data_IF_319861820297
#
_entry.id   IF_319861820297
#
_cell.length_a   1.000
_cell.length_b   1.000
_cell.length_c   1.000
_cell.angle_alpha   90.00
_cell.angle_beta   90.00
_cell.angle_gamma   90.00
#
_symmetry.space_group_name_H-M   'P 1'
#
loop_
_entity.id
_entity.type
_entity.pdbx_description
1 polymer ?
#
# COMPACT_ATOMS: atom_id res chain seq x y z
N UNK A 1 -20.10 35.18 -29.19
CA UNK A 1 -19.36 34.78 -27.91
C UNK A 1 -19.67 33.56 -27.22
N UNK A 2 -18.80 32.41 -27.62
CA UNK A 2 -18.90 31.15 -27.01
C UNK A 2 -18.34 30.87 -25.91
N UNK A 3 -19.43 31.14 -24.43
CA UNK A 3 -18.63 31.12 -23.51
C UNK A 3 -16.97 29.53 -23.11
N UNK A 4 -16.02 30.32 -22.99
CA UNK A 4 -14.69 28.94 -22.60
C UNK A 4 -15.40 28.58 -21.56
N UNK A 5 -15.65 27.02 -22.06
CA UNK A 5 -16.16 26.37 -20.46
C UNK A 5 -14.68 25.51 -20.63
N UNK A 6 -14.43 25.80 -18.64
CA UNK A 6 -12.88 25.20 -18.67
C UNK A 6 -13.51 23.63 -18.53
N UNK A 7 -12.31 22.62 -19.12
CA UNK A 7 -12.37 21.13 -19.18
C UNK A 7 -13.17 20.79 -17.85
N UNK A 8 -12.64 21.30 -16.26
CA UNK A 8 -13.33 20.40 -15.24
C UNK A 8 -14.63 20.66 -14.94
N UNK A 9 -15.22 21.73 -15.44
CA UNK A 9 -16.63 22.27 -15.23
C UNK A 9 -17.63 21.08 -16.14
N UNK A 10 -16.87 20.11 -17.12
CA UNK A 10 -17.52 19.50 -18.21
C UNK A 10 -17.48 18.15 -17.87
N UNK A 11 -19.24 17.47 -18.06
CA UNK A 11 -19.38 16.05 -17.96
C UNK A 11 -20.00 15.46 -18.85
N UNK A 12 -19.06 14.41 -19.45
CA UNK A 12 -20.19 13.52 -20.88
C UNK A 12 -20.49 12.27 -19.94
N UNK A 13 -21.35 12.31 -20.92
CA UNK A 13 -22.35 10.87 -20.52
C UNK A 13 -23.47 10.39 -21.97
N UNK A 14 -23.54 9.69 -22.00
CA UNK A 14 -24.09 8.41 -23.33
C UNK A 14 -24.96 7.80 -23.06
N UNK A 15 -26.06 8.09 -23.47
CA UNK A 15 -27.52 6.92 -23.35
C UNK A 15 -28.30 7.16 -24.83
N UNK A 16 -28.40 5.99 -24.95
CA UNK A 16 -29.22 5.40 -26.35
C UNK A 16 -28.56 5.87 -27.34
N UNK A 17 -27.19 5.38 -27.58
CA UNK A 17 -26.51 5.85 -28.85
C UNK A 17 -26.30 7.26 -28.91
N UNK A 18 -26.69 8.26 -28.06
CA UNK A 18 -26.46 9.63 -27.90
C UNK A 18 -25.05 9.91 -26.99
N UNK A 19 -24.50 11.29 -27.25
CA UNK A 19 -23.37 11.71 -26.42
C UNK A 19 -23.81 12.49 -25.90
N UNK A 20 -23.88 12.92 -25.07
CA UNK A 20 -23.77 14.62 -23.93
C UNK A 20 -22.98 14.83 -23.69
N UNK A 21 -22.18 16.27 -23.39
CA UNK A 21 -21.45 17.35 -22.82
C UNK A 21 -22.66 18.15 -21.96
N UNK A 22 -22.50 18.49 -20.59
CA UNK A 22 -23.37 18.85 -19.76
C UNK A 22 -22.25 19.67 -19.04
N UNK A 23 -22.64 20.69 -18.17
CA UNK A 23 -22.06 21.68 -16.92
C UNK A 23 -22.29 20.83 -16.04
N UNK A 24 -21.16 20.58 -15.00
CA UNK A 24 -21.87 19.77 -13.94
C UNK A 24 -21.92 20.82 -13.00
N UNK A 25 -21.93 21.84 -12.74
CA UNK A 25 -22.78 23.09 -11.43
C UNK A 25 -24.01 23.42 -11.94
N UNK A 26 -24.59 23.36 -13.31
CA UNK A 26 -25.70 23.92 -13.34
C UNK A 26 -26.60 22.48 -13.82
N UNK A 27 -25.74 21.27 -14.56
CA UNK A 27 -26.64 20.56 -15.28
C UNK A 27 -26.70 20.80 -16.95
N UNK A 28 -26.98 21.92 -17.15
CA UNK A 28 -26.98 22.46 -18.33
C UNK A 28 -26.42 22.07 -19.62
N UNK A 29 -27.05 21.39 -20.74
CA UNK A 29 -26.44 20.77 -22.07
C UNK A 29 -25.87 21.95 -22.77
N UNK A 30 -24.26 21.35 -22.79
CA UNK A 30 -23.49 21.96 -24.02
C UNK A 30 -23.31 21.71 -25.28
N UNK A 31 -23.40 20.50 -25.56
CA UNK A 31 -23.82 19.76 -26.61
C UNK A 31 -24.35 18.80 -26.61
N UNK A 32 -24.34 17.77 -27.85
CA UNK A 32 -25.11 16.61 -27.98
C UNK A 32 -24.48 16.55 -29.59
N UNK A 33 -23.96 15.53 -29.67
CA UNK A 33 -23.49 14.66 -30.79
C UNK A 33 -24.23 13.02 -30.59
N UNK A 34 -24.20 12.07 -31.36
CA UNK A 34 -24.95 11.47 -32.05
C UNK A 34 -23.64 10.22 -32.15
N UNK A 35 -23.87 9.23 -31.81
CA UNK A 35 -23.05 8.06 -31.98
C UNK A 35 -23.00 7.35 -33.60
N UNK A 36 -21.71 7.48 -34.44
CA UNK A 36 -22.08 7.10 -36.09
C UNK A 36 -22.37 5.56 -35.89
N UNK A 37 -22.49 5.01 -35.03
CA UNK A 37 -23.38 3.22 -34.64
C UNK A 37 -25.22 3.81 -34.89
N UNK A 38 -25.91 3.81 -36.13
CA UNK A 38 -27.23 4.19 -36.29
C UNK A 38 -27.64 2.85 -35.34
N UNK A 39 -27.33 2.38 -34.25
CA UNK A 39 -28.03 1.13 -33.71
C UNK A 39 -28.69 2.00 -32.20
N UNK A 40 -30.09 1.59 -32.61
CA UNK A 40 -30.77 1.67 -30.92
C UNK A 40 -30.24 0.52 -30.08
N UNK A 41 -29.75 0.62 -29.26
CA UNK A 41 -29.73 0.33 -27.66
C UNK A 41 -28.48 -0.89 -27.38
N UNK A 42 -26.62 0.05 -27.49
CA UNK A 42 -25.77 -0.54 -26.75
C UNK A 42 -25.41 0.37 -26.25
N UNK A 43 -24.80 -0.05 -24.67
CA UNK A 43 -24.17 0.73 -23.80
C UNK A 43 -22.46 1.24 -24.81
N UNK A 44 -22.68 2.49 -24.43
CA UNK A 44 -21.52 3.23 -25.49
C UNK A 44 -20.86 3.52 -24.21
N UNK A 45 -18.98 2.73 -23.94
CA UNK A 45 -18.16 3.23 -23.10
C UNK A 45 -17.69 4.47 -23.35
N UNK A 46 -16.98 5.41 -22.46
CA UNK A 46 -17.08 6.62 -22.77
C UNK A 46 -15.63 6.71 -22.18
N UNK A 47 -14.69 7.48 -22.46
CA UNK A 47 -13.40 7.81 -21.94
C UNK A 47 -12.89 9.10 -22.17
N UNK A 48 -12.17 10.10 -21.33
CA UNK A 48 -11.43 11.15 -21.51
C UNK A 48 -10.32 11.06 -21.38
N UNK A 49 -9.46 11.61 -22.69
CA UNK A 49 -8.09 11.57 -23.05
C UNK A 49 -7.79 12.97 -22.27
N UNK A 50 -6.18 12.47 -21.64
CA UNK A 50 -5.34 13.83 -21.20
C UNK A 50 -5.84 15.41 -22.29
N UNK A 51 -5.85 14.71 -23.28
CA UNK A 51 -5.79 15.92 -24.48
C UNK A 51 -7.24 16.73 -25.14
N UNK A 52 -8.15 16.60 -23.89
CA UNK A 52 -9.50 17.07 -24.35
C UNK A 52 -10.16 16.15 -25.66
N UNK A 53 -9.49 15.13 -25.53
CA UNK A 53 -10.61 14.27 -26.50
C UNK A 53 -11.77 13.16 -26.04
N UNK A 54 -12.91 13.56 -26.21
CA UNK A 54 -13.54 12.21 -25.80
C UNK A 54 -13.69 10.41 -27.01
N UNK A 55 -13.18 9.82 -26.34
CA UNK A 55 -13.42 8.36 -26.96
C UNK A 55 -14.95 7.41 -26.28
N UNK A 56 -15.63 7.17 -27.66
CA UNK A 56 -16.85 6.50 -27.41
C UNK A 56 -16.67 5.51 -28.02
N UNK A 57 -16.86 4.03 -27.74
CA UNK A 57 -17.25 3.21 -28.39
C UNK A 57 -18.56 2.22 -27.58
N UNK A 58 -19.09 1.57 -28.92
CA UNK A 58 -20.54 0.50 -29.30
C UNK A 58 -20.24 -0.48 -29.87
N UNK A 59 -20.65 -1.27 -30.04
CA UNK A 59 -21.22 -2.31 -30.98
C UNK A 59 -20.14 -1.90 -32.01
N UNK A 60 -19.19 -2.63 -31.91
CA UNK A 60 -17.73 -2.66 -32.55
C UNK A 60 -17.06 -1.63 -33.16
N UNK A 61 -17.90 -0.47 -32.98
CA UNK A 61 -17.39 0.44 -33.34
C UNK A 61 -16.69 1.63 -32.33
N UNK A 62 -15.17 2.36 -32.19
CA UNK A 62 -14.86 3.88 -31.91
C UNK A 62 -14.81 4.96 -32.77
N UNK A 63 -15.35 5.82 -31.65
CA UNK A 63 -14.85 7.08 -32.61
C UNK A 63 -14.38 8.26 -31.47
N UNK A 64 -13.80 9.49 -31.91
CA UNK A 64 -13.35 10.22 -31.53
C UNK A 64 -13.67 11.20 -31.80
N UNK A 65 -14.18 12.19 -30.38
CA UNK A 65 -15.19 13.74 -30.33
C UNK A 65 -14.08 14.76 -29.91
N UNK A 66 -14.31 15.65 -30.44
CA UNK A 66 -13.59 17.06 -29.45
C UNK A 66 -14.51 17.09 -27.97
N UNK A 67 -14.15 17.32 -26.83
CA UNK A 67 -15.02 17.58 -25.62
C UNK A 67 -15.65 18.54 -25.83
N UNK A 68 -15.41 20.05 -26.29
CA UNK A 68 -15.30 21.33 -26.28
C UNK A 68 -17.14 21.62 -26.95
N UNK A 69 -16.61 21.02 -28.56
CA UNK A 69 -17.90 21.03 -29.66
C UNK A 69 -18.47 20.03 -29.25
N UNK A 70 -17.74 18.60 -29.45
CA UNK A 70 -18.64 17.59 -29.50
C UNK A 70 -18.63 16.63 -30.87
N UNK A 71 -17.66 17.61 -31.75
CA UNK A 71 -17.32 17.42 -33.66
C UNK A 71 -16.34 16.07 -33.68
N UNK A 72 -16.68 15.47 -34.37
CA UNK A 72 -16.37 13.84 -34.68
C UNK A 72 -15.14 14.16 -35.23
N UNK A 73 -13.96 13.51 -34.90
CA UNK A 73 -12.56 14.05 -35.09
C UNK A 73 -12.14 12.61 -36.51
N UNK A 74 -12.93 11.36 -36.09
CA UNK A 74 -12.57 10.59 -36.33
C UNK A 74 -13.29 8.93 -36.10
N UNK A 75 -13.46 8.42 -37.24
CA UNK A 75 -14.29 6.96 -37.20
C UNK A 75 -13.80 5.79 -37.10
N UNK A 76 -13.29 4.92 -36.29
CA UNK A 76 -12.85 3.12 -36.50
C UNK A 76 -13.64 2.46 -36.35
N UNK A 77 -14.07 1.64 -37.37
CA UNK A 77 -14.78 0.61 -37.39
C UNK A 77 -14.54 -0.98 -37.03
N UNK A 78 -13.22 -1.30 -36.42
CA UNK A 78 -12.63 -2.00 -35.63
C UNK A 78 -13.00 -3.46 -36.36
N UNK A 79 -12.41 -3.25 -37.87
CA UNK A 79 -12.84 -4.43 -38.76
C UNK A 79 -12.36 -5.89 -37.91
N UNK A 80 -13.22 -6.72 -37.73
CA UNK A 80 -13.00 -8.19 -37.34
C UNK A 80 -13.14 -8.59 -35.83
N UNK A 81 -13.46 -7.36 -35.07
CA UNK A 81 -13.79 -7.53 -33.28
C UNK A 81 -15.28 -7.43 -33.49
N UNK A 82 -15.83 -7.96 -34.10
CA UNK A 82 -17.79 -8.35 -34.19
C UNK A 82 -18.73 -7.29 -33.54
N UNK A 83 -19.85 -7.69 -32.74
CA UNK A 83 -20.65 -7.16 -33.12
C UNK A 83 -21.03 -6.01 -31.80
N UNK A 84 -20.31 -6.93 -30.67
CA UNK A 84 -21.08 -6.77 -29.30
C UNK A 84 -20.00 -5.42 -28.48
N UNK A 85 -20.41 -5.57 -27.06
CA UNK A 85 -19.94 -4.08 -26.47
C UNK A 85 -18.35 -4.07 -26.31
N UNK A 86 -17.85 -2.77 -25.92
CA UNK A 86 -16.86 -2.56 -26.22
C UNK A 86 -16.33 -1.68 -25.11
N UNK A 87 -14.90 -2.56 -24.33
CA UNK A 87 -14.51 -1.55 -23.54
C UNK A 87 -13.19 -0.75 -23.82
N UNK A 88 -12.74 0.17 -23.59
CA UNK A 88 -12.16 0.93 -24.05
C UNK A 88 -11.07 1.79 -22.49
N UNK A 89 -10.10 2.29 -22.82
CA UNK A 89 -9.12 2.53 -22.24
C UNK A 89 -8.19 3.44 -22.80
N UNK A 90 -7.26 4.13 -22.36
CA UNK A 90 -5.90 5.26 -22.77
C UNK A 90 -4.83 4.58 -22.13
N UNK A 91 -3.76 4.99 -22.69
CA UNK A 91 -2.60 4.69 -21.88
C UNK A 91 -2.51 5.56 -21.35
N UNK A 92 -1.68 6.05 -20.30
CA UNK A 92 -1.03 7.70 -20.33
C UNK A 92 -0.15 7.88 -20.79
N UNK A 93 -0.30 9.74 -21.49
CA UNK A 93 0.75 9.95 -22.23
C UNK A 93 2.13 10.43 -21.87
N UNK A 94 2.02 10.14 -20.28
CA UNK A 94 3.11 10.67 -19.44
C UNK A 94 3.91 9.92 -18.49
N UNK A 95 4.26 9.34 -18.31
CA UNK A 95 5.52 8.76 -17.21
C UNK A 95 6.60 9.88 -17.00
N UNK A 96 5.99 11.08 -16.58
CA UNK A 96 7.04 11.72 -15.93
C UNK A 96 6.47 12.96 -14.95
N UNK A 97 6.59 12.22 -14.01
CA UNK A 97 6.82 13.08 -12.27
C UNK A 97 5.66 13.09 -11.64
N UNK A 98 4.59 12.69 -11.43
CA UNK A 98 3.76 13.39 -10.63
C UNK A 98 4.49 12.89 -9.25
N UNK A 99 5.51 13.46 -8.94
CA UNK A 99 5.92 13.12 -7.58
C UNK A 99 4.77 14.33 -6.43
N UNK A 100 4.46 13.14 -5.66
CA UNK A 100 3.19 13.87 -4.52
C UNK A 100 3.93 14.44 -3.62
N UNK A 101 4.62 15.43 -3.72
CA UNK A 101 4.98 16.57 -2.93
C UNK A 101 3.70 16.48 -1.67
N UNK A 102 3.79 16.19 -0.51
CA UNK A 102 2.61 17.01 0.36
C UNK A 102 3.12 18.42 0.85
N UNK A 103 2.21 19.35 0.92
CA UNK A 103 2.46 21.09 0.62
C UNK A 103 3.34 21.13 2.08
N UNK A 104 4.62 21.65 1.89
CA UNK A 104 5.31 21.93 2.84
C UNK A 104 4.79 23.56 3.31
N UNK A 105 4.46 23.36 4.62
CA UNK A 105 4.31 24.89 5.17
C UNK A 105 4.46 25.81 4.62
N UNK A 106 2.74 26.65 4.29
CA UNK A 106 2.75 28.15 3.75
C UNK A 106 2.02 28.80 5.01
N UNK A 107 3.25 29.39 5.66
CA UNK A 107 3.01 30.28 6.68
C UNK A 107 3.11 31.66 5.48
N UNK A 108 1.79 32.71 5.42
CA UNK A 108 2.21 34.07 5.11
C UNK A 108 1.66 35.03 3.85
N UNK A 109 0.69 35.05 3.33
CA UNK A 109 0.72 35.92 2.20
C UNK A 109 -0.67 35.90 1.64
N UNK A 110 -1.64 37.21 2.30
CA UNK A 110 -2.71 37.65 1.19
C UNK A 110 -1.76 37.89 -0.69
N UNK A 111 -2.43 37.21 -1.25
CA UNK A 111 -2.41 37.56 -3.22
C UNK A 111 -2.60 36.04 -3.99
N UNK A 112 -3.44 36.39 -4.66
CA UNK A 112 -4.01 35.84 -5.56
C UNK A 112 -3.08 34.97 -6.50
N UNK A 113 -3.11 33.72 -7.12
CA UNK A 113 -2.73 33.32 -8.15
C UNK A 113 -3.17 32.06 -8.06
N UNK A 114 -3.72 31.36 -9.21
CA UNK A 114 -4.77 30.06 -9.09
C UNK A 114 -3.95 29.10 -9.71
N UNK A 115 -4.26 27.66 -9.29
CA UNK A 115 -4.23 26.68 -9.81
C UNK A 115 -2.98 26.31 -10.75
N UNK A 116 -1.71 25.48 -9.86
CA UNK A 116 -1.08 24.43 -10.49
C UNK A 116 -2.08 22.73 -10.91
N UNK A 117 -3.22 23.15 -11.24
CA UNK A 117 -4.02 22.00 -12.03
C UNK A 117 -4.65 22.62 -12.70
N UNK A 118 -4.55 24.11 -13.22
CA UNK A 118 -5.05 24.52 -14.44
C UNK A 118 -3.65 24.08 -15.56
N UNK A 119 -2.81 23.82 -15.78
CA UNK A 119 -1.81 23.62 -16.81
C UNK A 119 -1.95 22.07 -17.30
N UNK A 120 -2.34 21.88 -18.66
CA UNK A 120 -2.58 20.24 -19.26
C UNK A 120 -0.79 20.13 -18.93
N UNK A 121 -0.39 18.97 -18.70
CA UNK A 121 1.08 18.37 -18.33
C UNK A 121 1.80 18.56 -20.00
N UNK A 122 2.92 19.57 -19.63
CA UNK A 122 3.39 19.95 -21.15
C UNK A 122 3.84 18.90 -21.40
N UNK A 123 3.15 18.59 -23.14
CA UNK A 123 3.83 18.03 -23.43
C UNK A 123 5.32 17.94 -23.96
N UNK A 124 5.82 17.30 -23.30
CA UNK A 124 7.76 17.35 -23.69
C UNK A 124 7.89 16.48 -25.29
N UNK A 125 6.90 15.85 -25.39
CA UNK A 125 7.51 14.59 -26.56
C UNK A 125 6.01 14.21 -27.74
N UNK A 126 6.27 14.35 -28.97
CA UNK A 126 5.49 14.12 -30.02
C UNK A 126 4.66 12.66 -29.81
N UNK A 127 4.92 12.31 -28.87
CA UNK A 127 4.14 10.58 -28.16
C UNK A 127 2.52 11.09 -28.11
N UNK A 128 1.35 10.21 -28.56
CA UNK A 128 0.36 9.89 -28.48
C UNK A 128 -0.45 9.13 -27.37
N UNK A 129 -1.08 9.03 -26.76
CA UNK A 129 -1.70 7.96 -26.13
C UNK A 129 -2.26 7.20 -26.98
N UNK A 130 -2.22 6.07 -26.79
CA UNK A 130 -2.87 4.71 -27.56
C UNK A 130 -3.76 4.08 -27.02
N UNK A 131 -4.89 4.30 -27.29
CA UNK A 131 -6.15 4.11 -27.09
C UNK A 131 -6.00 2.49 -27.21
N UNK A 132 -7.26 1.71 -26.52
CA UNK A 132 -7.02 0.33 -26.12
C UNK A 132 -8.42 0.12 -26.60
N UNK A 133 -9.00 -1.16 -27.64
CA UNK A 133 -10.51 -1.16 -27.25
C UNK A 133 -10.27 -2.54 -27.65
N UNK A 134 -11.53 -3.01 -26.55
CA UNK A 134 -11.55 -4.77 -26.40
C UNK A 134 -12.53 -5.01 -26.47
N UNK A 135 -13.33 -6.10 -27.37
CA UNK A 135 -14.41 -6.57 -27.90
C UNK A 135 -13.92 -8.23 -28.15
N UNK A 136 -15.14 -9.11 -28.32
CA UNK A 136 -15.00 -10.70 -28.60
C UNK A 136 -13.66 -11.26 -28.44
N UNK A 137 -12.68 -10.97 -27.37
CA UNK A 137 -11.55 -11.70 -26.87
C UNK A 137 -10.28 -11.89 -27.57
N UNK A 138 -10.73 -10.15 -27.94
CA UNK A 138 -9.23 -9.12 -29.08
C UNK A 138 -9.49 -8.32 -28.05
N UNK A 139 -8.26 -7.83 -28.83
CA UNK A 139 -7.80 -6.29 -28.42
C UNK A 139 -7.14 -5.82 -29.73
N UNK A 140 -7.60 -4.36 -29.54
CA UNK A 140 -6.47 -3.38 -30.66
C UNK A 140 -6.17 -1.90 -29.78
N UNK A 141 -5.00 -1.52 -30.40
CA UNK A 141 -4.04 -0.81 -29.63
C UNK A 141 -4.61 0.36 -31.06
N UNK A 142 -5.26 1.25 -30.81
CA UNK A 142 -5.79 2.55 -32.29
C UNK A 142 -4.76 3.89 -31.53
N UNK A 143 -4.68 4.19 -32.72
CA UNK A 143 -3.53 6.00 -32.33
C UNK A 143 -4.61 6.37 -32.10
N UNK A 144 -4.71 7.69 -30.89
CA UNK A 144 -5.54 8.32 -30.65
C UNK A 144 -5.57 9.87 -31.38
N UNK A 145 -4.83 10.19 -32.84
CA UNK A 145 -4.87 10.99 -33.38
C UNK A 145 -5.46 10.98 -35.03
N UNK A 146 -5.29 9.82 -35.89
CA UNK A 146 -5.88 9.51 -36.46
C UNK A 146 -6.93 8.24 -36.81
N UNK A 147 -6.96 7.89 -35.71
CA UNK A 147 -7.90 6.37 -35.70
C UNK A 147 -7.09 5.42 -36.36
N UNK A 148 -6.86 5.16 -36.70
CA UNK A 148 -5.57 3.85 -37.26
C UNK A 148 -5.64 3.07 -36.20
N UNK A 149 -5.70 2.16 -36.32
CA UNK A 149 -5.31 0.33 -35.77
C UNK A 149 -3.91 0.09 -36.11
N UNK A 150 -2.88 0.85 -34.28
CA UNK A 150 -1.62 0.57 -34.96
C UNK A 150 -1.27 -1.50 -34.50
N UNK A 151 -1.97 -2.05 -33.67
CA UNK A 151 -1.79 -3.90 -33.50
C UNK A 151 -2.79 -4.45 -33.01
N UNK A 152 -3.19 -5.93 -33.85
CA UNK A 152 -4.34 -6.63 -32.91
C UNK A 152 -4.02 -7.84 -32.30
N UNK A 153 -4.60 -7.89 -31.08
CA UNK A 153 -3.84 -9.36 -30.44
C UNK A 153 -5.18 -9.88 -30.27
N UNK A 154 -5.17 -11.54 -30.30
CA UNK A 154 -6.25 -12.12 -30.33
C UNK A 154 -5.70 -13.23 -29.01
N UNK A 155 -6.85 -13.17 -27.86
CA UNK A 155 -5.76 -13.74 -26.32
C UNK A 155 -6.75 -15.33 -26.69
N UNK A 156 -5.27 -16.28 -26.91
CA UNK A 156 -6.35 -17.80 -27.17
C UNK A 156 -7.00 -18.10 -26.09
N UNK A 157 -8.02 -18.47 -26.57
CA UNK A 157 -8.72 -19.41 -25.35
C UNK A 157 -9.90 -18.63 -24.77
N UNK A 158 -9.57 -17.01 -25.49
CA UNK A 158 -11.01 -15.89 -24.60
C UNK A 158 -12.36 -15.80 -25.18
N UNK A 159 -12.39 -16.76 -26.10
CA UNK A 159 -13.51 -17.27 -26.71
C UNK A 159 -14.74 -15.80 -27.12
N UNK A 160 -15.92 -15.40 -26.88
CA UNK A 160 -17.11 -14.28 -27.39
C UNK A 160 -16.77 -13.71 -26.33
N UNK A 161 -16.16 -13.77 -25.10
CA UNK A 161 -16.00 -12.70 -24.08
C UNK A 161 -15.65 -11.30 -23.73
N UNK A 162 -15.61 -10.71 -23.30
CA UNK A 162 -15.27 -9.27 -22.68
C UNK A 162 -13.91 -9.28 -22.63
N UNK A 163 -12.89 -8.93 -23.16
CA UNK A 163 -11.53 -9.03 -22.12
C UNK A 163 -11.50 -7.79 -21.07
N UNK A 164 -10.93 -8.04 -19.69
CA UNK A 164 -11.01 -6.78 -19.07
C UNK A 164 -9.35 -6.30 -18.80
N UNK A 165 -9.12 -4.81 -19.19
CA UNK A 165 -7.99 -4.29 -19.55
C UNK A 165 -7.81 -3.32 -18.88
N UNK A 166 -6.39 -3.28 -17.77
CA UNK A 166 -5.48 -2.43 -17.35
C UNK A 166 -4.53 -1.84 -17.74
N UNK A 167 -4.41 -0.46 -17.67
CA UNK A 167 -3.13 0.06 -18.65
C UNK A 167 -1.97 0.71 -17.40
N UNK A 168 -0.84 0.05 -17.00
CA UNK A 168 0.02 0.69 -16.25
C UNK A 168 1.07 1.40 -16.45
N UNK A 169 1.61 2.21 -16.23
CA UNK A 169 3.14 2.87 -17.59
C UNK A 169 3.26 2.53 -18.59
N UNK A 170 4.23 1.33 -18.73
CA UNK A 170 4.42 0.89 -20.03
C UNK A 170 4.06 -0.42 -20.81
N UNK A 171 2.79 -1.28 -19.95
CA UNK A 171 2.78 -2.47 -19.47
C UNK A 171 1.05 -2.46 -19.93
N UNK A 172 0.40 -3.49 -20.49
CA UNK A 172 -1.28 -3.66 -20.15
C UNK A 172 -1.06 -4.84 -20.06
N UNK A 173 -2.15 -5.08 -19.36
CA UNK A 173 -2.69 -6.21 -18.51
C UNK A 173 -3.87 -6.50 -19.43
N UNK A 174 -3.93 -7.88 -20.03
CA UNK A 174 -5.59 -8.20 -20.40
C UNK A 174 -6.25 -9.31 -20.09
N UNK A 175 -6.86 -9.44 -19.37
CA UNK A 175 -7.68 -10.38 -18.69
C UNK A 175 -8.64 -11.15 -19.76
N UNK A 176 -8.44 -12.64 -20.04
CA UNK A 176 -9.45 -12.77 -21.52
C UNK A 176 -10.34 -14.29 -20.88
N UNK A 177 -10.99 -14.50 -20.41
CA UNK A 177 -11.65 -16.09 -20.03
C UNK A 177 -10.12 -16.40 -18.73
N UNK A 178 -9.66 -17.35 -18.72
CA UNK A 178 -8.76 -18.16 -17.44
C UNK A 178 -7.57 -17.35 -18.13
N UNK A 179 -7.07 -16.19 -18.68
CA UNK A 179 -5.73 -16.39 -19.08
C UNK A 179 -5.30 -14.90 -18.93
N UNK A 180 -4.40 -14.48 -18.34
CA UNK A 180 -3.83 -13.42 -17.85
C UNK A 180 -3.06 -13.04 -19.22
N UNK A 181 -2.93 -11.94 -19.37
CA UNK A 181 -1.89 -11.56 -20.45
C UNK A 181 -0.96 -10.34 -20.09
N UNK A 182 0.61 -9.72 -20.10
CA UNK A 182 0.99 -8.74 -20.25
C UNK A 182 1.65 -8.25 -21.30
N UNK A 183 1.13 -7.55 -22.08
CA UNK A 183 1.17 -6.62 -23.59
C UNK A 183 2.17 -5.41 -23.49
N UNK A 184 3.13 -4.72 -24.08
CA UNK A 184 3.89 -4.13 -24.76
C UNK A 184 2.40 -3.14 -25.67
N UNK A 185 2.33 -2.07 -25.02
CA UNK A 185 1.34 -0.75 -25.81
C UNK A 185 1.73 -0.26 -26.97
N UNK A 186 3.03 -0.10 -27.35
CA UNK A 186 3.42 0.28 -28.79
C UNK A 186 2.98 -0.98 -29.76
N UNK A 187 3.57 -1.88 -29.92
CA UNK A 187 2.76 -3.43 -30.69
C UNK A 187 2.50 -3.92 -30.58
N UNK A 188 1.55 -4.32 -29.22
CA UNK A 188 0.55 -5.52 -28.66
C UNK A 188 1.68 -6.98 -28.40
N UNK A 189 2.83 -6.83 -28.10
CA UNK A 189 3.78 -8.24 -28.04
C UNK A 189 3.57 -8.85 -26.80
N UNK A 190 3.26 -9.82 -26.65
CA UNK A 190 3.33 -10.51 -25.48
C UNK A 190 4.68 -10.24 -24.08
N UNK A 191 4.75 -9.95 -23.43
CA UNK A 191 5.48 -10.31 -22.30
C UNK A 191 5.65 -11.46 -21.65
N UNK A 192 4.43 -11.69 -21.29
CA UNK A 192 4.15 -13.19 -20.59
C UNK A 192 2.28 -13.56 -20.84
N UNK A 193 2.30 -14.64 -20.49
CA UNK A 193 0.90 -15.17 -20.11
C UNK A 193 0.67 -15.95 -19.07
N UNK A 194 -0.61 -16.22 -18.69
CA UNK A 194 -0.43 -16.67 -17.21
C UNK A 194 -1.79 -17.19 -16.92
N UNK A 195 -1.80 -19.05 -16.51
CA UNK A 195 -2.98 -19.05 -16.46
C UNK A 195 -3.47 -18.78 -15.37
N UNK A 196 -4.76 -18.07 -14.93
CA UNK A 196 -5.38 -17.64 -13.27
C UNK A 196 -6.13 -18.40 -12.77
N UNK A 197 -6.76 -18.97 -13.82
CA UNK A 197 -7.72 -20.36 -12.99
C UNK A 197 -7.54 -21.76 -13.93
N UNK A 198 -8.09 -22.45 -13.21
CA UNK A 198 -8.45 -24.15 -13.68
C UNK A 198 -10.42 -24.25 -14.35
N UNK A 199 -10.91 -23.39 -14.00
CA UNK A 199 -12.34 -23.36 -14.01
C UNK A 199 -13.08 -23.35 -15.71
N UNK A 200 -14.52 -23.92 -15.25
CA UNK A 200 -14.59 -24.56 -16.49
C UNK A 200 -15.14 -23.63 -17.81
N UNK A 201 -15.01 -24.41 -19.19
CA UNK A 201 -15.32 -23.43 -20.13
C UNK A 201 -16.76 -22.59 -20.14
N UNK A 202 -16.62 -21.35 -20.46
CA UNK A 202 -17.94 -20.18 -19.67
C UNK A 202 -17.95 -19.56 -18.54
N UNK A 203 -17.32 -20.00 -17.85
CA UNK A 203 -16.89 -18.86 -16.60
C UNK A 203 -16.14 -17.95 -16.92
N UNK A 204 -16.01 -17.05 -17.42
CA UNK A 204 -14.92 -16.66 -18.16
C UNK A 204 -14.13 -14.71 -17.78
N UNK A 205 -15.63 -14.38 -16.81
CA UNK A 205 -15.61 -13.07 -16.26
C UNK A 205 -14.34 -13.06 -15.15
N UNK A 206 -13.13 -11.65 -15.85
CA UNK A 206 -12.06 -11.71 -15.03
C UNK A 206 -12.35 -10.16 -14.45
N UNK A 207 -11.87 -9.69 -13.49
CA UNK A 207 -11.90 -8.19 -12.68
C UNK A 207 -10.06 -8.34 -11.94
N UNK A 208 -9.41 -7.34 -12.98
CA UNK A 208 -8.00 -6.94 -12.33
C UNK A 208 -8.24 -5.90 -11.72
N UNK A 209 -7.31 -5.77 -10.53
CA UNK A 209 -6.98 -4.68 -9.95
C UNK A 209 -5.35 -3.97 -9.63
N UNK A 210 -4.66 -3.08 -9.38
CA UNK A 210 -3.44 -2.47 -9.36
C UNK A 210 -3.33 -1.85 -8.13
N UNK A 211 -2.65 -1.79 -7.31
CA UNK A 211 -2.88 -0.79 -6.33
C UNK A 211 -2.29 0.88 -6.59
N UNK A 212 -1.27 0.27 -7.83
CA UNK A 212 -1.42 1.78 -8.85
C UNK A 212 -2.94 2.59 -9.78
N UNK A 213 -3.28 1.21 -10.08
CA UNK A 213 -5.23 1.53 -10.46
C UNK A 213 -6.02 1.78 -9.57
N UNK A 214 -5.96 1.58 -8.71
CA UNK A 214 -6.92 1.47 -7.50
C UNK A 214 -6.38 2.87 -6.85
N UNK A 215 -5.14 3.23 -6.32
CA UNK A 215 -4.62 4.62 -5.76
C UNK A 215 -5.13 6.03 -6.97
N UNK A 216 -5.30 5.52 -7.90
CA UNK A 216 -5.79 6.58 -9.41
C UNK A 216 -7.65 6.61 -9.15
N UNK A 217 -8.11 5.60 -8.99
CA UNK A 217 -9.31 5.20 -8.68
C UNK A 217 -9.35 6.07 -7.54
N UNK A 218 -8.96 6.22 -6.45
CA UNK A 218 -9.49 6.63 -5.43
C UNK A 218 -9.12 8.00 -4.94
N UNK A 219 -8.39 8.47 -5.82
CA UNK A 219 -7.94 9.96 -6.12
C UNK A 219 -9.09 11.11 -7.12
N UNK A 220 -9.50 9.77 -7.81
CA UNK A 220 -10.49 10.49 -8.86
C UNK A 220 -12.31 10.36 -8.83
N UNK A 221 -12.27 9.38 -7.85
CA UNK A 221 -13.62 8.92 -7.52
C UNK A 221 -14.05 8.86 -6.35
N UNK A 222 -14.66 9.93 -5.89
CA UNK A 222 -15.00 10.40 -4.61
C UNK A 222 -15.64 9.51 -3.41
N UNK A 223 -15.52 8.33 -3.60
CA UNK A 223 -16.09 6.94 -2.59
C UNK A 223 -15.65 7.75 -1.02
N UNK A 224 -15.50 8.69 -0.58
CA UNK A 224 -15.91 9.32 0.49
C UNK A 224 -16.57 10.70 0.78
N UNK A 225 -17.63 11.73 0.35
CA UNK A 225 -17.72 12.71 0.82
C UNK A 225 -18.02 12.96 2.62
N UNK A 226 -18.03 11.69 3.00
CA UNK A 226 -17.47 11.87 4.76
C UNK A 226 -15.69 11.26 5.19
N UNK A 227 -14.78 12.15 5.24
CA UNK A 227 -13.82 11.36 5.89
C UNK A 227 -13.52 11.16 7.50
N UNK A 228 -15.09 11.68 7.97
CA UNK A 228 -15.16 12.21 9.27
C UNK A 228 -14.77 10.87 10.50
N UNK A 229 -15.06 9.66 10.38
CA UNK A 229 -15.01 8.51 11.30
C UNK A 229 -13.65 7.88 11.29
N UNK A 230 -13.26 7.32 10.26
CA UNK A 230 -12.22 6.60 10.13
C UNK A 230 -11.00 7.49 9.64
N UNK A 231 -10.86 7.99 8.59
CA UNK A 231 -9.38 8.86 8.57
C UNK A 231 -9.59 9.91 9.43
N UNK A 232 -10.32 10.79 10.06
CA UNK A 232 -10.38 11.52 11.73
C UNK A 232 -9.85 10.48 12.66
N UNK A 233 -10.41 9.29 12.93
CA UNK A 233 -9.99 8.28 13.89
C UNK A 233 -8.51 7.55 13.65
N UNK A 234 -8.34 7.84 12.06
CA UNK A 234 -7.11 7.35 11.68
C UNK A 234 -5.76 8.12 11.69
N UNK A 235 -6.07 9.47 11.29
CA UNK A 235 -5.37 10.43 11.41
C UNK A 235 -4.84 11.06 12.79
N UNK A 236 -6.09 10.81 13.51
CA UNK A 236 -5.57 10.89 15.00
C UNK A 236 -5.32 10.23 15.98
N UNK A 237 -5.47 8.71 15.31
CA UNK A 237 -4.25 7.54 15.99
C UNK A 237 -3.23 7.79 15.51
N UNK A 238 -2.96 8.11 13.69
CA UNK A 238 -1.79 8.29 13.05
C UNK A 238 -1.03 9.99 14.10
N UNK A 239 -1.61 11.08 14.19
CA UNK A 239 -1.47 12.29 15.33
C UNK A 239 -0.66 12.01 16.74
N UNK A 240 -2.04 10.97 17.47
CA UNK A 240 -1.70 10.87 18.79
C UNK A 240 -0.68 9.00 18.62
N UNK A 241 -0.21 8.61 17.56
CA UNK A 241 1.34 8.34 17.25
C UNK A 241 2.19 8.68 17.09
N UNK A 242 2.32 10.06 16.47
CA UNK A 242 3.45 10.79 16.31
C UNK A 242 3.27 11.89 16.88
N UNK A 243 2.78 11.92 17.98
CA UNK A 243 2.65 13.17 18.65
C UNK A 243 3.00 11.84 20.94
N UNK A 244 2.27 10.56 20.57
CA UNK A 244 3.09 9.81 22.10
C UNK A 244 4.57 9.33 21.27
N UNK A 245 5.00 9.30 19.81
CA UNK A 245 6.54 8.75 19.03
C UNK A 245 7.06 10.41 19.40
N UNK A 246 6.50 11.61 19.48
CA UNK A 246 7.22 12.50 19.55
C UNK A 246 7.63 13.44 21.28
N UNK A 247 6.53 12.66 21.77
CA UNK A 247 6.35 13.07 23.33
C UNK A 247 6.84 11.95 24.35
N UNK A 248 7.05 10.96 24.10
CA UNK A 248 7.82 9.92 24.52
C UNK A 248 9.44 10.33 25.11
N UNK A 249 9.38 11.74 25.87
CA UNK A 249 10.58 11.62 26.34
C UNK A 249 11.16 9.94 26.59
N UNK A 250 12.54 9.67 26.30
CA UNK A 250 12.06 8.20 26.53
C UNK A 250 13.32 8.69 28.08
N UNK A 251 13.03 7.99 28.82
CA UNK A 251 13.24 7.75 30.28
C UNK A 251 14.60 7.27 30.27
N UNK A 252 15.47 8.37 30.67
CA UNK A 252 16.99 7.85 30.71
C UNK A 252 17.50 7.44 32.11
N UNK A 253 18.18 6.48 32.39
CA UNK A 253 18.61 6.30 33.27
C UNK A 253 19.70 7.46 34.48
N UNK A 254 19.61 7.41 35.82
CA UNK A 254 20.39 9.01 36.28
C UNK A 254 21.83 8.27 35.95
N UNK A 255 22.69 7.11 35.58
CA UNK A 255 23.48 6.96 36.03
C UNK A 255 24.02 5.82 34.67
N UNK A 256 25.28 6.17 33.34
CA UNK A 256 24.91 4.80 32.14
C UNK A 256 26.31 3.96 32.96
N UNK A 257 26.24 3.18 33.37
CA UNK A 257 27.70 2.27 33.74
C UNK A 257 27.82 1.29 32.30
N UNK A 258 29.38 1.44 32.15
CA UNK A 258 29.91 0.30 31.51
C UNK A 258 29.87 -0.96 31.78
N UNK A 259 29.09 -1.86 31.40
CA UNK A 259 28.81 -3.21 32.11
C UNK A 259 29.77 -3.99 31.16
N UNK A 260 30.63 -4.29 32.10
CA UNK A 260 31.86 -5.28 31.67
C UNK A 260 31.36 -7.06 32.22
N UNK A 261 31.25 -7.67 31.32
CA UNK A 261 30.77 -9.54 32.11
C UNK A 261 32.34 -10.07 31.94
N UNK A 262 32.83 -10.19 33.33
CA UNK A 262 33.91 -11.37 33.08
C UNK A 262 33.60 -12.77 32.23
N UNK A 263 32.63 -13.53 32.03
CA UNK A 263 32.23 -14.19 31.37
C UNK A 263 31.00 -14.56 30.71
N UNK A 264 30.63 -14.80 29.48
CA UNK A 264 29.29 -14.61 28.51
C UNK A 264 28.88 -15.86 28.64
N UNK A 265 29.48 -16.77 28.21
CA UNK A 265 29.09 -18.38 28.30
C UNK A 265 28.86 -18.92 29.58
N UNK A 266 27.96 -19.43 29.33
CA UNK A 266 27.22 -20.22 30.63
C UNK A 266 27.51 -21.51 31.17
N UNK A 267 27.41 -21.42 32.34
CA UNK A 267 28.31 -22.84 33.22
C UNK A 267 27.30 -23.91 32.97
N UNK A 268 27.83 -25.15 31.89
CA UNK A 268 26.84 -26.27 31.80
C UNK A 268 27.69 -27.41 32.49
N UNK A 269 26.42 -28.10 32.76
CA UNK A 269 27.09 -29.51 33.88
C UNK A 269 27.99 -30.05 33.07
N UNK A 270 28.68 -30.96 33.87
CA UNK A 270 29.96 -31.65 32.77
C UNK A 270 29.04 -32.93 32.39
N UNK A 271 29.32 -33.11 31.02
CA UNK A 271 28.30 -34.17 30.15
C UNK A 271 27.14 -34.21 29.65
N UNK A 272 26.74 -32.86 29.76
CA UNK A 272 24.75 -32.21 29.14
C UNK A 272 24.89 -32.46 28.05
N UNK A 273 26.05 -32.41 27.27
CA UNK A 273 26.00 -32.16 26.00
C UNK A 273 26.45 -33.59 25.48
N UNK A 274 26.39 -34.49 26.13
CA UNK A 274 26.48 -36.18 25.59
C UNK A 274 25.51 -37.19 26.05
N UNK A 275 24.59 -36.76 26.68
CA UNK A 275 23.70 -37.02 27.73
C UNK A 275 22.33 -36.28 27.70
N UNK A 276 21.02 -36.50 26.88
CA UNK A 276 20.09 -35.73 26.82
C UNK A 276 19.53 -35.91 28.49
N UNK A 277 19.60 -37.22 29.16
CA UNK A 277 18.94 -37.40 30.43
C UNK A 277 19.66 -36.18 31.49
N UNK A 278 20.88 -35.57 31.42
CA UNK A 278 21.89 -34.87 31.78
C UNK A 278 21.32 -33.47 31.37
N UNK A 279 20.43 -32.69 32.13
CA UNK A 279 20.16 -31.06 32.00
C UNK A 279 21.57 -30.26 31.88
N UNK A 280 21.67 -29.04 31.34
CA UNK A 280 22.13 -28.34 30.82
C UNK A 280 22.69 -27.21 32.37
N UNK A 281 21.81 -27.07 33.56
CA UNK A 281 21.70 -26.71 34.85
C UNK A 281 22.98 -27.13 35.46
N UNK A 282 23.85 -26.01 35.65
CA UNK A 282 25.10 -26.23 36.59
C UNK A 282 25.20 -27.60 37.69
N UNK A 283 25.53 -28.49 38.08
CA UNK A 283 25.36 -29.32 39.55
C UNK A 283 27.23 -29.23 39.83
N UNK A 284 27.49 -29.12 40.81
CA UNK A 284 28.97 -29.50 41.15
C UNK A 284 29.31 -31.00 41.21
N UNK A 285 30.44 -31.05 40.24
CA UNK A 285 30.37 -32.81 40.37
C UNK A 285 31.59 -32.95 41.35
N UNK A 286 30.90 -34.12 42.10
CA UNK A 286 30.96 -35.33 43.19
C UNK A 286 31.84 -36.64 43.41
N UNK A 287 32.52 -36.76 42.31
CA UNK A 287 32.71 -37.97 41.90
C UNK A 287 34.38 -38.23 41.91
N UNK A 288 34.87 -39.11 42.17
CA UNK A 288 36.52 -38.81 43.03
C UNK A 288 37.39 -38.64 41.69
N UNK A 289 36.64 -39.30 40.36
CA UNK A 289 37.71 -39.58 39.07
C UNK A 289 37.24 -38.37 38.45
N UNK A 290 36.21 -36.92 38.85
CA UNK A 290 36.02 -35.95 37.87
C UNK A 290 37.02 -35.31 37.68
N UNK A 291 37.29 -35.24 36.11
CA UNK A 291 38.71 -34.12 35.93
C UNK A 291 37.97 -32.65 35.61
N UNK A 292 36.61 -32.29 35.83
CA UNK A 292 36.42 -30.64 35.89
C UNK A 292 36.53 -30.34 37.54
N UNK A 293 35.88 -31.68 38.51
CA UNK A 293 36.24 -31.65 40.29
C UNK A 293 37.83 -31.28 40.44
N UNK A 294 38.85 -32.05 40.05
CA UNK A 294 40.05 -31.85 39.61
C UNK A 294 41.10 -30.74 39.11
N UNK A 295 39.87 -30.04 37.86
CA UNK A 295 40.56 -28.73 37.31
C UNK A 295 41.67 -29.45 36.42
N UNK A 296 41.39 -29.98 35.99
CA UNK A 296 42.54 -30.56 34.62
C UNK A 296 42.02 -29.18 33.49
N UNK A 297 43.62 -29.43 32.71
CA UNK A 297 43.42 -28.32 31.69
C UNK A 297 42.52 -29.23 30.39
N UNK A 298 41.88 -28.13 30.02
CA UNK A 298 40.82 -28.19 28.57
C UNK A 298 39.14 -28.73 29.26
N UNK A 299 39.30 -28.79 30.38
CA UNK A 299 37.70 -29.23 30.86
C UNK A 299 36.98 -27.81 31.32
N UNK A 300 35.82 -27.75 31.40
CA UNK A 300 35.00 -26.50 30.95
C UNK A 300 35.24 -25.88 32.88
N UNK A 301 35.23 -24.83 33.26
CA UNK A 301 35.59 -23.90 34.81
C UNK A 301 34.64 -24.12 34.86
N UNK A 302 34.45 -24.43 36.69
CA UNK A 302 33.58 -24.12 37.58
C UNK A 302 33.06 -23.04 37.74
N UNK A 303 31.83 -22.71 38.36
CA UNK A 303 31.13 -21.64 39.15
C UNK A 303 32.59 -21.28 40.15
N UNK A 304 32.47 -20.03 40.67
CA UNK A 304 33.34 -19.28 41.73
C UNK A 304 33.09 -18.03 41.72
N UNK A 305 33.64 -17.46 42.82
CA UNK A 305 33.03 -15.88 43.50
C UNK A 305 33.91 -14.75 42.52
N UNK A 306 35.03 -15.36 41.74
CA UNK A 306 36.14 -14.63 40.99
C UNK A 306 35.26 -14.42 39.66
N UNK A 307 33.72 -15.14 39.39
CA UNK A 307 33.22 -14.77 37.95
C UNK A 307 32.31 -13.54 38.65
N UNK A 308 32.01 -13.25 39.51
CA UNK A 308 30.98 -12.29 40.07
C UNK A 308 31.44 -10.84 39.19
N UNK A 309 30.37 -10.22 39.20
CA UNK A 309 30.51 -9.07 38.39
C UNK A 309 30.31 -8.09 39.62
N UNK A 310 31.00 -7.00 39.12
CA UNK A 310 31.14 -5.84 39.64
C UNK A 310 30.01 -5.31 40.55
N UNK A 311 29.96 -4.94 42.12
CA UNK A 311 28.98 -4.74 42.84
C UNK A 311 27.96 -3.51 42.32
N UNK A 312 28.69 -2.36 41.47
CA UNK A 312 27.64 -1.40 41.40
C UNK A 312 27.09 -1.94 40.10
N UNK A 313 27.22 -2.62 39.43
CA UNK A 313 26.84 -3.42 37.49
C UNK A 313 26.07 -4.01 37.59
N UNK A 314 26.36 -5.24 38.96
CA UNK A 314 25.60 -6.24 38.76
C UNK A 314 23.53 -6.39 38.94
N UNK A 315 22.85 -7.05 38.37
CA UNK A 315 21.72 -6.37 38.10
C UNK A 315 21.44 -5.70 37.07
N UNK A 316 22.25 -5.16 36.81
CA UNK A 316 22.22 -4.12 35.67
C UNK A 316 21.11 -4.52 34.53
N UNK A 317 20.41 -4.17 33.75
CA UNK A 317 20.13 -4.44 32.25
C UNK A 317 21.27 -3.36 31.21
N UNK A 318 21.25 -3.99 29.88
CA UNK A 318 21.82 -3.21 28.56
C UNK A 318 21.83 -1.60 28.69
N UNK A 319 19.98 -1.67 28.75
CA UNK A 319 19.75 -0.44 28.82
C UNK A 319 20.12 0.69 30.17
N UNK A 320 20.41 0.06 31.04
CA UNK A 320 20.90 0.83 32.34
C UNK A 320 20.29 1.35 33.23
N UNK A 321 18.96 0.48 33.74
CA UNK A 321 18.30 0.44 34.37
C UNK A 321 18.43 -0.94 35.15
N UNK A 322 18.36 -0.87 36.47
CA UNK A 322 17.50 -2.23 36.99
C UNK A 322 16.25 -2.96 36.89
N UNK A 323 16.10 -4.49 36.38
CA UNK A 323 14.86 -4.60 36.56
C UNK A 323 14.23 -4.79 37.81
N UNK A 324 12.84 -4.40 37.83
CA UNK A 324 11.98 -4.39 38.42
C UNK A 324 10.40 -5.11 38.49
N UNK A 325 10.14 -6.81 38.71
CA UNK A 325 9.21 -7.13 38.51
C UNK A 325 7.53 -6.33 38.95
N UNK A 326 6.84 -6.12 38.14
CA UNK A 326 5.06 -5.55 38.91
C UNK A 326 4.36 -6.12 38.40
N UNK A 327 2.98 -6.59 39.52
CA UNK A 327 2.14 -7.41 39.02
C UNK A 327 0.69 -6.52 38.88
N UNK A 328 0.62 -5.94 39.72
CA UNK A 328 -0.11 -4.47 40.18
C UNK A 328 -0.16 -2.86 40.06
N UNK A 329 -0.76 -2.07 39.74
CA UNK A 329 -0.62 -0.57 40.12
C UNK A 329 0.04 -0.56 41.39
N UNK A 330 -0.35 -0.58 42.40
CA UNK A 330 0.47 -0.28 43.60
C UNK A 330 2.51 -0.74 44.01
N UNK A 331 2.42 -1.63 43.03
CA UNK A 331 3.81 -2.17 42.97
C UNK A 331 4.76 -0.77 42.19
N UNK A 332 3.54 -0.66 41.24
CA UNK A 332 4.14 0.43 40.11
C UNK A 332 4.31 1.65 40.77
N UNK A 333 3.57 1.96 42.10
CA UNK A 333 3.62 3.25 42.86
C UNK A 333 5.20 3.73 43.42
N UNK A 334 5.21 2.25 44.21
CA UNK A 334 7.01 2.20 44.39
C UNK A 334 8.20 2.50 43.95
N UNK A 335 8.04 2.48 42.53
CA UNK A 335 8.59 3.23 41.19
C UNK A 335 8.81 4.88 41.21
N UNK A 336 7.57 5.56 42.35
CA UNK A 336 7.46 6.73 41.41
C UNK A 336 9.01 7.97 42.07
N UNK A 337 9.82 7.08 43.21
CA UNK A 337 10.61 7.51 43.95
C UNK A 337 12.33 7.26 42.99
N UNK A 338 11.98 6.13 42.00
CA UNK A 338 13.04 5.28 41.94
C UNK A 338 12.89 5.63 40.20
N UNK A 339 12.29 6.20 39.77
CA UNK A 339 11.79 6.19 38.18
C UNK A 339 13.00 5.92 37.10
N UNK A 340 14.28 6.74 37.96
CA UNK A 340 15.74 6.70 36.86
C UNK A 340 16.73 5.85 37.39
N UNK A 341 16.46 4.70 38.24
CA UNK A 341 17.52 3.43 38.60
C UNK A 341 16.66 2.53 38.48
N UNK A 342 15.12 2.38 38.28
CA UNK A 342 14.57 1.06 37.87
C UNK A 342 13.46 1.13 36.67
N UNK A 343 13.30 0.05 36.38
CA UNK A 343 12.66 -0.24 34.93
C UNK A 343 11.64 -1.23 35.74
N UNK A 344 10.23 -0.83 35.41
CA UNK A 344 9.09 -1.71 35.48
C UNK A 344 9.22 -3.26 34.40
N UNK A 345 9.23 -4.08 34.58
CA UNK A 345 9.40 -5.53 34.02
C UNK A 345 7.86 -6.12 34.24
N UNK A 346 6.56 -5.83 33.53
CA UNK A 346 5.40 -6.32 33.78
C UNK A 346 4.81 -7.92 34.09
N UNK A 347 4.61 -8.49 34.55
CA UNK A 347 4.74 -9.97 35.40
C UNK A 347 4.30 -10.80 34.35
N UNK A 348 4.37 -12.29 33.41
CA UNK A 348 3.51 -12.78 32.96
C UNK A 348 2.13 -13.40 33.31
N UNK A 349 1.94 -13.07 34.42
CA UNK A 349 0.57 -13.64 35.01
C UNK A 349 -0.45 -12.50 34.77
N UNK A 350 -0.12 -11.14 34.50
CA UNK A 350 -1.44 -9.97 34.39
C UNK A 350 -1.85 -9.74 32.71
N UNK A 351 -2.87 -9.79 32.69
CA UNK A 351 -3.70 -9.89 31.59
C UNK A 351 -3.60 -8.50 31.17
N UNK A 352 -4.11 -8.70 29.89
CA UNK A 352 -3.89 -7.82 28.84
C UNK A 352 -4.45 -6.08 29.40
N UNK A 353 -5.75 -6.52 29.61
CA UNK A 353 -6.43 -5.52 30.26
C UNK A 353 -5.87 -4.94 31.29
N UNK A 354 -5.08 -5.28 32.31
CA UNK A 354 -4.75 -5.13 33.55
C UNK A 354 -3.25 -4.44 33.13
N UNK A 355 -2.37 -4.92 32.15
CA UNK A 355 -1.10 -4.46 30.93
C UNK A 355 -1.57 -3.17 31.14
N UNK A 356 -2.78 -2.52 30.15
CA UNK A 356 -2.89 -1.46 29.80
C UNK A 356 -3.06 -0.09 30.96
N UNK A 357 -3.73 -0.70 32.00
CA UNK A 357 -3.75 0.34 32.87
C UNK A 357 -2.15 0.26 33.53
N UNK A 358 -1.43 -0.67 34.01
CA UNK A 358 -0.31 -0.63 34.19
C UNK A 358 0.42 0.39 33.13
N UNK A 359 0.53 0.27 31.66
CA UNK A 359 1.58 1.21 30.98
C UNK A 359 0.44 2.82 30.86
N UNK A 360 -0.73 2.86 31.35
CA UNK A 360 -1.12 4.21 31.12
C UNK A 360 -0.33 4.98 32.59
N UNK A 361 -0.69 4.00 33.85
CA UNK A 361 0.11 4.55 35.18
C UNK A 361 1.59 4.83 35.17
N UNK A 362 1.93 3.71 34.47
CA UNK A 362 3.54 3.87 34.25
C UNK A 362 3.60 5.58 33.33
N UNK A 363 3.39 5.56 32.09
CA UNK A 363 3.08 6.69 31.34
C UNK A 363 3.40 8.12 32.26
N UNK A 364 2.71 8.32 33.08
CA UNK A 364 1.65 9.37 34.18
C UNK A 364 3.03 9.06 34.94
N UNK A 365 3.98 8.47 36.11
CA UNK A 365 5.18 8.38 36.84
C UNK A 365 6.15 8.55 35.94
N UNK A 366 6.21 8.62 34.64
CA UNK A 366 7.54 8.48 33.64
C UNK A 366 8.76 7.46 34.26
N UNK A 367 7.89 6.23 34.04
CA UNK A 367 8.66 4.65 34.59
C UNK A 367 9.01 4.45 33.02
N UNK A 368 10.12 3.62 33.18
CA UNK A 368 10.35 2.90 31.88
C UNK A 368 9.92 1.37 31.98
N UNK A 369 9.32 1.01 31.06
CA UNK A 369 8.83 -0.30 31.15
C UNK A 369 9.61 -0.85 29.95
N UNK A 370 9.77 -2.40 30.46
CA UNK A 370 10.65 -3.08 29.44
C UNK A 370 10.14 -3.95 28.62
N UNK A 371 9.43 -4.34 28.98
CA UNK A 371 8.15 -5.27 27.90
C UNK A 371 6.88 -4.70 27.55
N UNK A 372 6.83 -3.21 27.49
CA UNK A 372 5.46 -2.41 27.16
C UNK A 372 4.96 -3.28 25.77
N UNK A 373 5.45 -3.61 24.98
CA UNK A 373 4.69 -4.45 23.68
C UNK A 373 4.28 -5.83 24.01
N UNK A 374 4.32 -6.45 24.87
CA UNK A 374 3.91 -7.45 25.16
C UNK A 374 2.75 -8.05 25.62
N UNK A 375 1.73 -8.76 24.79
CA UNK A 375 0.22 -8.94 25.02
C UNK A 375 -0.29 -8.06 24.54
N UNK A 376 -0.09 -6.93 24.38
CA UNK A 376 -0.79 -5.51 24.00
C UNK A 376 -1.61 -5.52 22.49
N UNK A 377 -0.45 -6.37 21.68
CA UNK A 377 -1.49 -7.00 20.39
C UNK A 377 -2.40 -8.01 20.37
N UNK A 378 -3.57 -7.58 20.76
CA UNK A 378 -4.94 -8.20 19.92
C UNK A 378 -4.38 -8.90 18.18
N UNK A 379 -4.03 -10.87 18.34
CA UNK A 379 -3.52 -10.87 17.27
C UNK A 379 -4.29 -10.40 15.71
N UNK A 380 -3.97 -10.15 14.49
CA UNK A 380 -4.29 -9.93 13.09
C UNK A 380 -5.25 -11.04 12.95
#
# INVERSE_FOLDING_TARGET
>A
MTASHHRNDLLVVSTHGHIYCLHKKTGARVWRSDFPAKTTGGLVTLFITDRDQVIASSNGKTCCLDLFTGDLKWKNTMDGMGYHEVSVIATPTSSHNISYQPPADEKSGFGGSSSNYDRPPEYASNEYPIVISCSHGKVLGIESQSGQSIWKFECPGGGYNLPSVLAEKDVIFVGSGRMVYALNPKNGGVYWETKATNGLIGSGWLTMATVWGSRQAEIHTSVSNCPLPQAKIEQERRANSSAAAANIQMVTPAVKHTIVKKRTAHFKRHQSNRFMRVGESWRKPKGIDSRVRRRFKGQAPMPKIGYGSAKKTRHLLPNGFRKFPVSNLKELELLLMHNRTYAAEIAHNVSSKNRIAILERAAQLNVKVVNANARVRSQE
#
